data_IF_953541046914
#
_entry.id   IF_953541046914
#
_cell.length_a   1.000
_cell.length_b   1.000
_cell.length_c   1.000
_cell.angle_alpha   90.00
_cell.angle_beta   90.00
_cell.angle_gamma   90.00
#
_symmetry.space_group_name_H-M   'P 1'
#
loop_
_entity.id
_entity.type
_entity.pdbx_description
1 polymer ?
#
# COMPACT_ATOMS: atom_id res chain seq x y z
N UNK A 1 22.91 -5.96 -7.71
CA UNK A 1 22.07 -6.16 -8.44
C UNK A 1 21.39 -7.08 -7.31
N UNK A 2 20.29 -7.08 -7.11
CA UNK A 2 19.25 -8.15 -6.69
C UNK A 2 18.68 -9.51 -7.75
N UNK A 3 19.11 -10.44 -7.66
CA UNK A 3 18.77 -11.58 -8.27
C UNK A 3 17.15 -12.62 -8.09
N UNK A 4 16.55 -11.57 -8.30
CA UNK A 4 15.49 -11.77 -8.05
C UNK A 4 14.66 -13.55 -8.53
N UNK A 5 14.91 -13.81 -9.66
CA UNK A 5 14.81 -15.10 -10.69
C UNK A 5 15.72 -16.07 -9.51
N UNK A 6 17.03 -16.06 -9.15
CA UNK A 6 17.72 -16.84 -8.78
C UNK A 6 16.74 -17.20 -6.56
N UNK A 7 16.58 -16.42 -6.24
CA UNK A 7 15.93 -16.83 -5.14
C UNK A 7 14.36 -16.64 -5.28
N UNK A 8 13.83 -16.40 -5.87
CA UNK A 8 11.93 -17.18 -6.47
C UNK A 8 11.19 -16.17 -5.66
N UNK A 9 11.63 -15.17 -5.15
CA UNK A 9 10.62 -14.36 -3.81
C UNK A 9 9.13 -13.94 -4.83
N UNK A 10 8.54 -13.74 -3.55
CA UNK A 10 7.23 -13.09 -3.71
C UNK A 10 7.40 -11.93 -3.91
N UNK A 11 7.40 -10.34 -4.10
CA UNK A 11 7.05 -9.51 -4.25
C UNK A 11 5.33 -8.77 -3.59
N UNK A 12 5.51 -8.15 -2.52
CA UNK A 12 4.30 -7.68 -2.19
C UNK A 12 4.77 -6.03 -2.52
N UNK A 13 3.79 -5.41 -3.35
CA UNK A 13 4.27 -4.23 -3.85
C UNK A 13 3.00 -3.52 -3.70
N UNK A 14 2.46 -2.08 -4.14
CA UNK A 14 1.47 -0.99 -4.53
C UNK A 14 1.58 -1.08 -6.04
N UNK A 15 0.21 -0.89 -6.64
CA UNK A 15 -0.06 -0.81 -7.67
C UNK A 15 0.59 0.30 -8.27
N UNK A 16 1.31 1.16 -7.55
CA UNK A 16 2.29 2.24 -8.47
C UNK A 16 3.56 1.98 -8.39
N UNK A 17 4.30 1.07 -7.44
CA UNK A 17 5.45 0.00 -8.08
C UNK A 17 5.46 -0.61 -8.91
N UNK A 18 4.25 -1.12 -8.98
CA UNK A 18 4.20 -2.93 -10.05
C UNK A 18 4.87 -2.76 -11.66
N UNK A 19 4.28 -0.76 -12.13
CA UNK A 19 4.81 -0.66 -13.47
C UNK A 19 6.47 -0.43 -13.43
N UNK A 20 7.01 -0.44 -12.34
CA UNK A 20 8.56 -0.25 -12.27
C UNK A 20 9.42 -1.66 -12.03
N UNK A 21 8.62 -2.62 -11.55
CA UNK A 21 8.81 -4.06 -11.59
C UNK A 21 8.58 -4.80 -12.69
N UNK A 22 7.67 -4.67 -13.44
CA UNK A 22 6.91 -5.22 -14.78
C UNK A 22 7.18 -4.28 -15.94
N UNK A 23 8.68 -3.31 -15.79
CA UNK A 23 8.44 -2.30 -17.00
C UNK A 23 7.83 -1.91 -17.44
N UNK A 24 6.64 -1.48 -16.87
CA UNK A 24 5.30 -0.47 -17.70
C UNK A 24 5.78 0.82 -17.49
N UNK A 25 5.41 1.87 -18.08
CA UNK A 25 5.28 2.96 -18.18
C UNK A 25 5.43 3.89 -17.09
N UNK A 26 5.55 4.81 -16.15
CA UNK A 26 4.72 5.39 -15.20
C UNK A 26 3.87 6.33 -15.75
N UNK A 27 3.08 6.73 -14.29
CA UNK A 27 1.77 7.64 -14.87
C UNK A 27 0.33 7.42 -15.07
N UNK A 28 -0.07 8.22 -15.84
CA UNK A 28 -1.90 7.77 -16.28
C UNK A 28 -1.77 7.54 -17.56
N UNK A 29 -1.56 6.10 -17.84
CA UNK A 29 -1.07 5.23 -19.02
C UNK A 29 -2.13 4.72 -19.57
N UNK A 30 -2.73 4.18 -20.46
CA UNK A 30 -3.95 4.01 -21.27
C UNK A 30 -3.52 2.40 -20.74
N UNK A 31 -2.73 1.54 -21.32
CA UNK A 31 -2.97 0.31 -20.99
C UNK A 31 -1.58 0.05 -19.11
N UNK A 32 -2.41 0.67 -18.12
CA UNK A 32 -1.74 0.54 -16.78
C UNK A 32 -2.02 -1.04 -16.26
N UNK A 33 -2.77 -1.54 -16.68
CA UNK A 33 -2.90 -3.05 -15.92
C UNK A 33 -1.89 -3.86 -16.45
N UNK A 34 -0.96 -4.57 -15.58
CA UNK A 34 0.01 -5.68 -16.05
C UNK A 34 -0.67 -6.90 -16.03
N UNK A 35 -1.62 -7.31 -16.00
CA UNK A 35 -2.52 -8.32 -15.96
C UNK A 35 -3.48 -8.49 -17.58
N UNK A 36 -3.90 -7.22 -17.50
CA UNK A 36 -4.87 -6.96 -19.38
C UNK A 36 -4.54 -5.84 -19.68
N UNK A 37 -5.25 -5.65 -21.33
CA UNK A 37 -5.08 -4.38 -21.84
C UNK A 37 -6.44 -3.69 -21.53
N UNK A 38 -6.68 -3.29 -20.09
CA UNK A 38 -7.50 -2.12 -19.73
C UNK A 38 -7.11 -0.88 -20.04
N UNK A 39 -8.30 -0.12 -20.94
CA UNK A 39 -8.27 1.11 -21.07
C UNK A 39 -8.71 2.07 -20.10
N UNK A 40 -7.65 2.32 -19.49
CA UNK A 40 -7.95 3.63 -18.56
C UNK A 40 -8.37 4.56 -18.94
N UNK A 41 -8.57 4.94 -20.62
CA UNK A 41 -9.04 6.29 -20.58
C UNK A 41 -10.80 6.11 -21.55
N UNK A 42 -11.21 4.79 -21.85
CA UNK A 42 -12.47 4.17 -21.82
C UNK A 42 -13.54 4.44 -20.70
N UNK A 43 -13.76 5.71 -20.39
CA UNK A 43 -14.58 5.88 -18.99
C UNK A 43 -15.80 5.13 -19.13
N UNK A 44 -16.42 5.54 -19.88
CA UNK A 44 -18.11 4.90 -20.36
C UNK A 44 -17.91 3.33 -20.67
N UNK A 45 -17.03 2.85 -20.54
CA UNK A 45 -16.78 0.93 -20.55
C UNK A 45 -16.36 0.71 -19.29
N UNK A 46 -15.97 1.86 -18.40
CA UNK A 46 -15.29 1.16 -17.01
C UNK A 46 -16.19 -0.12 -16.14
N UNK A 47 -17.31 0.37 -15.98
CA UNK A 47 -18.33 -0.43 -15.22
C UNK A 47 -18.75 -1.51 -16.22
N UNK A 48 -19.18 -1.13 -17.49
CA UNK A 48 -19.28 -2.47 -18.08
C UNK A 48 -18.88 -3.81 -19.16
N UNK A 49 -18.14 -2.97 -18.85
CA UNK A 49 -17.02 -3.90 -19.84
C UNK A 49 -15.74 -4.82 -18.49
N UNK A 50 -16.27 -5.96 -18.28
CA UNK A 50 -14.62 -6.61 -17.83
C UNK A 50 -13.96 -7.60 -18.74
N UNK A 51 -13.94 -8.25 -19.32
CA UNK A 51 -13.92 -8.59 -20.35
C UNK A 51 -12.54 -7.70 -21.44
N UNK A 52 -11.55 -7.42 -20.72
CA UNK A 52 -10.55 -7.16 -21.55
C UNK A 52 -9.03 -7.62 -21.85
N UNK A 53 -8.54 -7.43 -23.04
CA UNK A 53 -7.70 -8.64 -23.57
C UNK A 53 -6.58 -9.11 -23.09
N UNK A 54 -6.15 -9.81 -22.23
CA UNK A 54 -5.04 -10.33 -21.97
C UNK A 54 -3.83 -9.63 -22.27
N UNK A 55 -2.80 -9.42 -21.21
CA UNK A 55 -1.36 -8.95 -21.59
C UNK A 55 -0.71 -10.18 -21.64
N UNK A 56 -0.15 -10.35 -23.32
CA UNK A 56 0.76 -11.50 -23.38
C UNK A 56 2.45 -11.33 -23.56
N UNK A 57 2.52 -10.14 -23.68
CA UNK A 57 3.75 -9.31 -24.23
C UNK A 57 4.03 -8.32 -23.19
N UNK A 58 5.48 -8.38 -22.89
CA UNK A 58 5.87 -7.51 -22.24
C UNK A 58 7.72 -7.18 -22.80
N UNK A 59 7.46 -7.32 -24.07
CA UNK A 59 8.17 -6.40 -24.82
C UNK A 59 8.41 -4.51 -25.18
N UNK A 60 9.25 -4.48 -24.74
CA UNK A 60 9.23 -2.52 -25.05
C UNK A 60 9.09 -1.98 -26.23
N UNK A 61 8.05 -0.78 -26.27
CA UNK A 61 7.43 -0.11 -27.38
C UNK A 61 6.11 -0.51 -27.14
N UNK A 62 5.52 -2.03 -26.80
CA UNK A 62 4.66 -2.78 -26.58
C UNK A 62 3.63 -1.78 -25.44
N UNK A 63 1.96 -1.33 -26.04
CA UNK A 63 1.23 -1.58 -24.71
C UNK A 63 1.58 -0.45 -23.90
N UNK A 64 2.05 0.41 -23.37
CA UNK A 64 2.59 1.06 -22.54
C UNK A 64 4.05 0.09 -21.60
N UNK A 65 4.93 -0.89 -22.19
CA UNK A 65 5.82 -0.93 -21.83
C UNK A 65 7.02 -0.57 -21.76
N UNK A 66 8.02 0.06 -21.19
CA UNK A 66 8.91 0.77 -21.60
C UNK A 66 10.54 0.26 -21.00
N UNK A 67 10.25 -1.34 -20.50
CA UNK A 67 11.76 -1.41 -20.14
C UNK A 67 11.54 -3.45 -20.13
N UNK A 68 12.12 -3.80 -20.40
CA UNK A 68 11.96 -5.38 -20.10
C UNK A 68 11.62 -5.31 -18.02
N UNK A 69 10.71 -6.37 -17.95
CA UNK A 69 10.40 -6.84 -16.51
C UNK A 69 11.46 -7.36 -15.44
N UNK A 70 11.49 -6.44 -14.30
CA UNK A 70 12.36 -6.96 -13.28
C UNK A 70 12.18 -8.16 -12.12
N UNK A 71 10.46 -8.44 -12.54
CA UNK A 71 9.83 -9.74 -11.88
C UNK A 71 9.04 -10.44 -12.56
N UNK A 72 8.49 -11.30 -12.62
CA UNK A 72 7.71 -11.86 -12.72
C UNK A 72 6.17 -11.62 -12.67
N UNK A 73 5.40 -11.43 -13.66
CA UNK A 73 4.00 -11.06 -12.92
C UNK A 73 3.10 -11.80 -11.88
N UNK A 74 3.37 -13.36 -12.14
CA UNK A 74 2.96 -14.03 -10.93
C UNK A 74 3.24 -14.05 -9.59
N UNK A 75 4.83 -13.58 -9.56
CA UNK A 75 5.49 -12.86 -8.28
C UNK A 75 5.27 -11.81 -7.27
N UNK A 76 4.01 -11.08 -8.01
CA UNK A 76 3.81 -10.07 -7.67
C UNK A 76 2.40 -10.42 -6.55
N UNK A 77 2.33 -9.79 -5.56
CA UNK A 77 1.15 -9.50 -4.59
C UNK A 77 1.00 -8.37 -4.48
N UNK A 78 -0.42 -7.40 -4.57
CA UNK A 78 -1.20 -6.93 -4.32
C UNK A 78 -1.09 -6.70 -3.03
N UNK A 79 -0.76 -5.27 -2.79
CA UNK A 79 -1.06 -5.29 -1.00
C UNK A 79 -2.31 -4.77 -0.59
N UNK A 80 -3.06 -5.77 0.12
CA UNK A 80 -4.49 -5.10 1.08
C UNK A 80 -4.57 -3.88 1.22
N UNK A 81 -3.47 -2.73 1.84
CA UNK A 81 -3.74 -2.20 2.47
C UNK A 81 -3.75 -0.83 1.16
N UNK A 82 -2.85 -1.16 0.39
CA UNK A 82 -2.69 0.10 -0.80
C UNK A 82 -4.23 0.10 -1.61
N UNK A 83 -5.16 -1.66 -1.79
CA UNK A 83 -5.93 -1.31 -2.22
C UNK A 83 -7.29 -0.85 -1.75
N UNK A 84 -7.05 -0.63 -0.02
CA UNK A 84 -8.25 0.12 0.83
C UNK A 84 -7.62 1.72 0.59
N UNK A 85 -6.89 2.30 0.59
CA UNK A 85 -6.61 3.36 0.09
C UNK A 85 -6.72 3.77 -1.23
N UNK A 86 -6.79 3.12 -2.04
CA UNK A 86 -7.43 3.68 -3.46
C UNK A 86 -8.42 3.44 -3.40
N UNK A 87 -9.66 2.60 -2.70
CA UNK A 87 -11.12 3.07 -2.77
C UNK A 87 -11.36 3.67 -1.71
N UNK A 88 -11.29 3.86 -0.91
CA UNK A 88 -11.24 5.15 0.22
C UNK A 88 -11.18 6.28 -0.89
N UNK A 89 -9.92 6.56 -1.10
CA UNK A 89 -9.68 7.68 -2.24
C UNK A 89 -11.18 7.80 -3.04
N UNK A 90 -11.32 7.17 -3.72
CA UNK A 90 -12.08 6.75 -4.33
C UNK A 90 -13.79 7.18 -4.29
N UNK A 91 -13.66 6.64 -2.89
CA UNK A 91 -15.20 6.89 -2.03
C UNK A 91 -15.23 8.83 -1.66
N UNK A 92 -14.23 9.32 -1.34
CA UNK A 92 -14.48 10.22 -0.47
C UNK A 92 -13.84 11.70 -1.89
N UNK A 93 -13.42 11.71 -2.94
CA UNK A 93 -13.75 12.00 -4.25
C UNK A 93 -15.20 11.75 -4.84
N UNK A 94 -15.73 11.15 -4.73
CA UNK A 94 -17.51 11.29 -4.84
C UNK A 94 -18.27 11.85 -4.26
N UNK A 95 -18.20 11.81 -2.48
CA UNK A 95 -18.73 12.50 -1.31
C UNK A 95 -19.20 13.97 -1.65
N UNK A 96 -20.21 14.28 -0.91
CA UNK A 96 -20.37 15.29 -0.93
C UNK A 96 -19.83 16.97 -0.39
N UNK A 97 -19.12 17.53 -1.21
CA UNK A 97 -17.92 18.42 -0.54
C UNK A 97 -18.39 19.41 0.10
N UNK A 98 -19.86 19.71 0.34
CA UNK A 98 -20.71 20.23 1.40
C UNK A 98 -21.48 19.64 2.72
N UNK A 99 -21.27 18.98 2.04
CA UNK A 99 -21.72 17.62 3.17
C UNK A 99 -21.09 17.59 4.48
N UNK A 100 -22.33 17.31 5.45
CA UNK A 100 -21.30 17.69 6.93
C UNK A 100 -20.64 16.04 7.34
N UNK A 101 -20.77 15.22 6.20
CA UNK A 101 -19.40 14.15 6.62
C UNK A 101 -17.87 14.43 6.23
N UNK A 102 -18.03 14.70 5.02
CA UNK A 102 -17.33 15.42 3.99
C UNK A 102 -16.26 16.53 5.08
N UNK A 103 -17.45 17.95 6.03
CA UNK A 103 -16.64 18.62 6.72
C UNK A 103 -16.21 17.99 8.03
N UNK A 104 -16.80 17.03 8.48
CA UNK A 104 -16.21 16.56 9.46
C UNK A 104 -15.02 15.44 9.25
N UNK A 105 -14.47 15.47 8.22
CA UNK A 105 -13.02 15.02 7.84
C UNK A 105 -12.17 16.19 7.99
N UNK A 106 -12.42 17.54 8.15
CA UNK A 106 -11.12 18.00 8.18
C UNK A 106 -11.47 18.93 9.82
N UNK A 107 -12.61 18.21 10.44
CA UNK A 107 -12.23 18.61 11.67
C UNK A 107 -11.65 17.79 12.29
N UNK A 108 -11.79 16.32 12.17
CA UNK A 108 -11.69 15.19 12.64
C UNK A 108 -9.63 15.12 12.16
N UNK A 109 -9.47 15.70 10.83
CA UNK A 109 -7.64 15.36 10.48
C UNK A 109 -7.62 17.21 10.56
N UNK A 110 -7.29 17.73 11.13
CA UNK A 110 -6.32 19.11 11.29
C UNK A 110 -5.46 19.61 10.69
N UNK A 111 -4.61 18.58 10.72
CA UNK A 111 -3.49 18.57 10.02
C UNK A 111 -3.04 18.00 7.88
N UNK A 112 -4.21 17.88 7.93
CA UNK A 112 -4.49 17.32 6.67
C UNK A 112 -5.16 18.90 6.25
N UNK A 113 -4.09 19.22 4.60
CA UNK A 113 -4.82 20.16 4.03
C UNK A 113 -6.25 20.05 3.43
N UNK A 114 -7.00 21.12 2.90
CA UNK A 114 -7.81 20.73 2.47
C UNK A 114 -7.55 19.85 1.36
N UNK A 115 -6.98 20.29 0.49
CA UNK A 115 -6.70 19.76 -1.19
C UNK A 115 -6.21 18.28 -0.84
N UNK A 116 -5.81 18.06 0.39
CA UNK A 116 -5.47 16.33 0.94
C UNK A 116 -6.90 15.33 0.90
N UNK A 117 -7.99 16.18 1.97
CA UNK A 117 -8.70 15.34 2.03
C UNK A 117 -9.93 15.57 1.12
N UNK A 118 -9.83 16.35 -0.06
CA UNK A 118 -10.18 16.27 -1.53
C UNK A 118 -10.30 14.99 -2.38
N UNK A 119 -8.53 15.49 -2.56
CA UNK A 119 -8.10 14.37 -2.73
C UNK A 119 -8.30 12.88 -2.25
N UNK A 120 -8.69 12.64 -0.97
CA UNK A 120 -8.66 11.40 -0.60
C UNK A 120 -7.27 11.01 -0.18
N UNK A 121 -6.75 11.73 0.21
CA UNK A 121 -5.24 11.25 0.69
C UNK A 121 -4.97 11.15 1.99
N UNK A 122 -5.62 9.99 2.54
CA UNK A 122 -5.77 8.85 3.69
C UNK A 122 -4.32 7.99 3.92
N UNK A 123 -4.03 7.11 5.15
CA UNK A 123 -2.97 6.89 5.89
C UNK A 123 -3.78 5.60 6.41
N UNK A 124 -2.79 4.23 6.78
CA UNK A 124 -3.86 3.15 6.75
C UNK A 124 -4.38 3.84 8.57
N UNK A 125 -4.00 4.47 9.21
CA UNK A 125 -4.30 4.62 10.93
C UNK A 125 -5.42 5.41 10.84
N UNK A 126 -5.23 6.20 9.87
CA UNK A 126 -7.00 7.43 9.46
C UNK A 126 -8.09 6.26 9.01
N UNK A 127 -7.93 5.56 7.86
CA UNK A 127 -8.99 4.50 7.88
C UNK A 127 -9.56 4.05 8.93
N UNK A 128 -8.34 3.29 9.41
CA UNK A 128 -8.68 2.39 10.95
C UNK A 128 -9.26 3.21 11.54
N UNK A 129 -9.69 4.04 12.02
CA UNK A 129 -10.07 5.26 13.09
C UNK A 129 -11.54 5.74 12.39
N UNK A 130 -11.51 6.11 11.22
CA UNK A 130 -12.79 6.10 10.74
C UNK A 130 -14.13 5.25 10.58
N UNK A 131 -13.25 3.58 10.37
CA UNK A 131 -14.01 2.62 10.19
C UNK A 131 -14.95 2.62 12.25
N UNK A 132 -14.52 3.30 12.98
CA UNK A 132 -14.73 3.05 14.44
C UNK A 132 -14.99 4.26 14.89
N UNK A 133 -15.64 5.41 13.81
CA UNK A 133 -15.67 6.51 14.48
C UNK A 133 -17.51 6.77 14.32
N UNK A 134 -17.88 6.50 14.98
CA UNK A 134 -19.43 6.64 15.41
C UNK A 134 -19.89 7.98 15.23
N UNK A 135 -19.38 9.03 15.37
CA UNK A 135 -19.66 10.25 14.96
C UNK A 135 -19.96 10.74 13.43
N UNK A 136 -18.61 10.43 12.83
CA UNK A 136 -18.58 10.17 11.09
C UNK A 136 -19.53 9.04 10.42
N UNK A 137 -19.52 7.84 11.15
CA UNK A 137 -21.13 7.43 10.68
C UNK A 137 -22.76 7.97 10.50
N UNK A 138 -22.48 8.67 11.97
CA UNK A 138 -23.60 9.20 11.96
C UNK A 138 -23.98 10.36 11.09
N UNK A 139 -22.75 10.73 10.45
CA UNK A 139 -22.96 11.93 9.60
C UNK A 139 -23.11 11.92 8.13
N UNK A 140 -23.07 10.54 7.72
CA UNK A 140 -22.97 10.00 6.55
C UNK A 140 -24.58 9.99 6.18
N UNK A 141 -24.59 10.48 4.42
CA UNK A 141 -26.45 10.37 4.19
C UNK A 141 -26.94 9.00 3.74
N UNK A 142 -27.85 8.43 3.40
CA UNK A 142 -28.32 7.20 3.48
C UNK A 142 -27.55 6.88 1.83
N UNK A 143 -27.21 7.53 0.86
CA UNK A 143 -26.11 7.09 0.09
C UNK A 143 -24.83 6.39 0.44
N UNK A 144 -24.35 7.67 1.05
CA UNK A 144 -22.75 7.98 1.48
C UNK A 144 -22.77 6.54 2.52
N UNK A 145 -23.61 6.35 3.17
CA UNK A 145 -23.41 5.40 4.45
C UNK A 145 -23.78 3.94 3.79
N UNK A 146 -24.55 3.49 2.87
CA UNK A 146 -24.62 2.37 1.73
C UNK A 146 -23.36 2.15 1.24
N UNK A 147 -22.46 3.00 0.81
CA UNK A 147 -21.30 3.18 0.18
C UNK A 147 -20.06 2.75 0.74
N UNK A 148 -20.47 3.67 2.10
CA UNK A 148 -19.35 3.25 3.51
C UNK A 148 -19.31 2.17 3.68
N UNK A 149 -20.52 1.41 4.34
CA UNK A 149 -20.91 0.08 4.79
C UNK A 149 -20.03 -1.30 3.70
N UNK A 150 -20.40 -0.61 2.26
CA UNK A 150 -19.88 -1.58 1.75
C UNK A 150 -18.66 -1.83 1.22
N UNK A 151 -18.00 -0.23 1.45
CA UNK A 151 -16.43 -0.73 1.49
C UNK A 151 -16.23 -1.28 2.69
N UNK A 152 -16.82 -0.94 3.78
CA UNK A 152 -16.52 -1.61 4.99
C UNK A 152 -16.59 -3.04 4.95
N UNK A 153 -17.29 -3.37 4.62
CA UNK A 153 -17.74 -5.08 4.41
C UNK A 153 -16.79 -5.74 3.67
N UNK A 154 -16.11 -5.04 2.77
CA UNK A 154 -15.09 -5.55 1.71
C UNK A 154 -13.74 -5.20 2.59
N UNK A 155 -13.41 -4.59 3.05
CA UNK A 155 -12.38 -4.04 4.02
C UNK A 155 -12.31 -5.21 5.20
N UNK A 156 -13.18 -5.81 5.22
CA UNK A 156 -13.09 -6.62 6.91
C UNK A 156 -12.82 -8.06 6.67
N UNK A 157 -13.78 -8.42 5.53
CA UNK A 157 -14.23 -9.57 5.14
C UNK A 157 -13.31 -10.35 3.54
N UNK A 158 -13.15 -9.22 3.08
CA UNK A 158 -12.25 -9.58 1.64
C UNK A 158 -10.61 -9.10 2.18
N UNK A 159 -10.49 -7.69 2.26
CA UNK A 159 -8.92 -7.18 2.28
C UNK A 159 -8.49 -7.68 3.86
N UNK A 160 -9.23 -8.15 4.47
CA UNK A 160 -8.61 -8.27 6.12
C UNK A 160 -7.71 -9.58 6.18
N UNK A 161 -7.89 -10.08 7.73
CA UNK A 161 -6.77 -11.35 7.76
C UNK A 161 -7.62 -12.64 7.32
N UNK A 162 -8.85 -12.64 7.10
CA UNK A 162 -9.77 -13.41 6.79
C UNK A 162 -10.93 -13.13 5.64
N UNK A 163 -10.55 -14.34 4.56
CA UNK A 163 -11.18 -13.85 3.63
C UNK A 163 -12.61 -14.40 4.18
N UNK A 164 -13.92 -14.16 4.14
CA UNK A 164 -15.01 -14.71 3.74
C UNK A 164 -15.78 -14.85 3.00
N UNK A 165 -16.76 -16.51 3.24
CA UNK A 165 -17.00 -17.01 1.76
C UNK A 165 -17.74 -16.42 0.69
N UNK A 166 -18.39 -15.35 1.42
CA UNK A 166 -19.31 -14.50 0.50
C UNK A 166 -18.84 -13.63 -0.28
N UNK A 167 -17.12 -13.70 -0.13
CA UNK A 167 -16.35 -11.98 -0.26
C UNK A 167 -16.78 -11.42 -1.27
N UNK A 168 -17.21 -12.62 -3.03
CA UNK A 168 -17.20 -12.18 -4.42
C UNK A 168 -19.13 -11.34 -4.21
N UNK A 169 -19.44 -11.87 -3.39
CA UNK A 169 -21.31 -11.09 -3.73
C UNK A 169 -20.52 -9.45 -2.74
N UNK A 170 -19.75 -9.34 -1.50
CA UNK A 170 -19.39 -8.54 -0.99
C UNK A 170 -18.92 -7.60 -2.00
N UNK A 171 -17.80 -7.96 -3.31
CA UNK A 171 -17.49 -7.14 -3.81
C UNK A 171 -17.92 -6.50 -4.93
N UNK A 172 -19.23 -7.58 -5.62
CA UNK A 172 -20.16 -7.26 -6.77
C UNK A 172 -20.93 -6.40 -5.79
N UNK A 173 -21.35 -6.25 -5.00
CA UNK A 173 -22.61 -5.29 -4.09
C UNK A 173 -21.64 -3.63 -4.47
N UNK A 174 -20.41 -3.99 -3.66
CA UNK A 174 -19.64 -2.52 -2.95
C UNK A 174 -19.57 -2.20 -4.73
N UNK A 175 -18.86 -3.06 -5.87
CA UNK A 175 -18.90 -1.95 -7.12
C UNK A 175 -20.51 -1.58 -8.00
N UNK A 176 -21.41 -2.28 -7.74
CA UNK A 176 -22.33 -1.73 -7.81
C UNK A 176 -22.30 -0.45 -7.23
N UNK A 177 -22.62 -0.43 -6.01
CA UNK A 177 -22.68 0.83 -5.35
C UNK A 177 -21.80 2.22 -5.52
N UNK A 178 -20.50 1.86 -5.70
CA UNK A 178 -18.96 2.39 -6.40
C UNK A 178 -20.04 3.23 -7.91
N UNK A 179 -20.34 2.52 -8.38
CA UNK A 179 -21.03 2.96 -9.56
C UNK A 179 -22.53 3.78 -9.82
N UNK A 180 -23.16 3.79 -9.16
CA UNK A 180 -24.35 4.42 -9.04
C UNK A 180 -24.50 5.62 -8.30
N UNK A 181 -23.37 5.51 -7.02
CA UNK A 181 -22.39 6.68 -6.20
C UNK A 181 -21.59 7.95 -7.25
N UNK A 182 -21.16 7.38 -8.45
CA UNK A 182 -20.12 8.45 -9.36
C UNK A 182 -18.86 8.29 -9.33
N UNK A 183 -18.78 6.88 -8.66
CA UNK A 183 -16.88 7.00 -7.90
C UNK A 183 -16.41 6.59 -9.71
N UNK A 184 -15.38 7.32 -9.98
CA UNK A 184 -14.86 6.94 -11.01
C UNK A 184 -13.62 5.36 -10.95
N UNK A 185 -14.11 4.71 -11.65
CA UNK A 185 -13.07 3.34 -11.80
C UNK A 185 -11.19 3.69 -11.71
N UNK A 186 -10.76 3.58 -10.47
CA UNK A 186 -9.34 3.32 -10.46
C UNK A 186 -9.08 1.82 -10.91
N UNK A 187 -7.50 1.94 -10.95
CA UNK A 187 -6.66 0.97 -11.18
C UNK A 187 -7.01 -0.40 -9.56
N UNK A 188 -7.08 0.21 -8.94
CA UNK A 188 -7.84 -0.39 -7.84
C UNK A 188 -9.11 -0.99 -8.14
N UNK A 189 -9.77 -0.38 -8.15
CA UNK A 189 -11.55 -1.11 -8.59
C UNK A 189 -11.39 -1.73 -9.77
N UNK A 190 -10.57 -1.64 -10.47
CA UNK A 190 -10.66 -2.35 -11.76
C UNK A 190 -10.02 -4.15 -11.59
N UNK A 191 -9.07 -3.85 -10.28
CA UNK A 191 -8.37 -5.28 -9.97
C UNK A 191 -9.19 -6.20 -9.14
N UNK A 192 -10.33 -5.40 -8.38
CA UNK A 192 -11.56 -5.84 -8.07
C UNK A 192 -12.55 -6.66 -8.69
N UNK A 193 -13.18 -5.79 -9.82
CA UNK A 193 -13.77 -5.77 -10.83
C UNK A 193 -13.29 -7.05 -12.00
N UNK A 194 -12.29 -7.05 -12.19
CA UNK A 194 -12.22 -7.75 -13.59
C UNK A 194 -10.88 -9.19 -13.03
N UNK A 195 -10.05 -9.05 -11.58
CA UNK A 195 -8.77 -9.98 -11.14
C UNK A 195 -8.72 -10.20 -10.15
N UNK A 196 -10.12 -10.18 -8.88
CA UNK A 196 -10.56 -11.06 -7.91
C UNK A 196 -9.19 -12.32 -7.77
N UNK A 197 -9.39 -13.03 -8.41
CA UNK A 197 -8.64 -14.10 -8.01
C UNK A 197 -7.45 -13.90 -7.89
N UNK A 198 -6.79 -12.62 -8.08
CA UNK A 198 -5.43 -12.70 -8.20
C UNK A 198 -5.11 -12.10 -6.63
N UNK A 199 -6.12 -11.33 -5.79
CA UNK A 199 -5.99 -11.69 -4.38
C UNK A 199 -5.22 -13.20 -3.79
N UNK A 200 -4.51 -13.10 -2.83
CA UNK A 200 -4.18 -14.16 -1.65
C UNK A 200 -5.17 -14.16 -1.00
N UNK A 201 -5.41 -15.64 -0.73
CA UNK A 201 -6.19 -16.19 0.25
C UNK A 201 -6.20 -15.58 1.78
N UNK A 202 -5.19 -15.40 1.80
CA UNK A 202 -4.63 -14.65 3.14
C UNK A 202 -3.77 -13.15 3.19
N UNK A 203 -4.68 -12.35 2.38
CA UNK A 203 -4.66 -10.85 2.44
C UNK A 203 -3.65 -10.16 3.93
N UNK A 204 -4.65 -10.38 5.33
CA UNK A 204 -3.44 -9.90 6.74
C UNK A 204 -2.24 -10.72 6.76
N UNK A 205 -1.76 -11.97 6.38
CA UNK A 205 -0.48 -12.44 6.33
C UNK A 205 0.26 -11.54 5.44
N UNK A 206 -0.24 -11.11 4.67
CA UNK A 206 0.62 -9.95 3.60
C UNK A 206 0.62 -8.26 4.68
N UNK A 207 0.25 -7.91 5.80
CA UNK A 207 0.01 -6.90 6.19
C UNK A 207 1.48 -5.98 6.22
N UNK A 208 1.72 -4.99 5.59
CA UNK A 208 2.87 -3.96 6.21
C UNK A 208 3.05 -3.47 6.75
N UNK A 209 2.87 -3.75 8.31
CA UNK A 209 2.91 -3.25 9.13
C UNK A 209 4.29 -2.24 9.66
N UNK A 210 5.13 -2.87 8.55
CA UNK A 210 6.55 -2.14 8.96
C UNK A 210 6.82 -1.23 7.35
N UNK A 211 6.50 -0.93 6.63
CA UNK A 211 6.12 -0.32 5.71
C UNK A 211 5.00 1.01 5.87
N UNK A 212 3.75 0.69 6.84
CA UNK A 212 3.02 1.60 7.19
C UNK A 212 3.64 2.77 8.30
N UNK A 213 4.77 1.83 9.25
CA UNK A 213 5.81 2.66 10.27
C UNK A 213 6.90 3.27 9.77
N UNK A 214 7.12 2.92 8.76
CA UNK A 214 8.47 3.36 8.21
C UNK A 214 8.41 5.17 7.56
N UNK A 215 7.26 5.79 6.74
CA UNK A 215 7.76 7.01 6.76
C UNK A 215 7.48 7.96 8.15
N UNK A 216 7.09 7.45 9.34
CA UNK A 216 7.19 7.88 10.68
C UNK A 216 8.67 7.79 11.33
N UNK A 217 9.36 6.26 11.04
CA UNK A 217 10.35 6.20 11.36
C UNK A 217 11.14 7.15 10.50
N UNK A 218 11.37 7.07 9.50
CA UNK A 218 12.33 7.85 8.35
C UNK A 218 12.21 9.10 8.98
N UNK A 219 10.71 10.10 9.08
CA UNK A 219 10.77 11.19 8.93
C UNK A 219 11.84 11.39 10.49
N UNK A 220 11.73 10.58 11.69
CA UNK A 220 12.22 10.46 13.08
C UNK A 220 13.48 10.91 13.14
N UNK A 221 14.27 9.83 11.65
CA UNK A 221 15.19 9.22 11.48
C UNK A 221 16.09 11.01 10.79
N UNK A 222 15.44 11.28 9.70
CA UNK A 222 16.01 12.84 9.08
C UNK A 222 15.61 14.05 10.05
N UNK A 223 15.21 14.15 10.78
CA UNK A 223 14.84 14.99 12.19
C UNK A 223 16.41 14.77 12.96
N UNK A 224 16.52 13.34 13.41
CA UNK A 224 17.85 13.21 14.05
C UNK A 224 19.14 13.91 13.29
N UNK A 225 19.14 13.76 11.91
CA UNK A 225 19.96 13.91 11.08
C UNK A 225 19.93 15.80 10.32
N UNK A 226 19.08 15.92 10.92
CA UNK A 226 18.46 18.04 10.57
C UNK A 226 18.22 17.75 9.12
N UNK A 227 18.16 16.63 8.50
CA UNK A 227 17.56 16.52 6.74
C UNK A 227 18.84 16.47 6.00
N UNK A 228 19.97 16.03 6.70
CA UNK A 228 20.95 15.46 5.53
C UNK A 228 20.78 13.70 5.54
N UNK A 229 20.98 13.24 4.28
CA UNK A 229 20.54 12.26 3.84
C UNK A 229 22.27 11.88 3.43
N UNK A 230 22.61 10.63 4.54
CA UNK A 230 24.04 9.84 4.00
C UNK A 230 24.10 8.56 4.18
N UNK A 231 25.28 8.18 3.76
CA UNK A 231 25.12 6.47 3.79
C UNK A 231 25.51 6.19 5.55
N UNK A 232 25.63 6.71 6.28
CA UNK A 232 25.53 6.74 7.85
C UNK A 232 24.29 6.87 8.56
N UNK A 233 23.09 7.88 7.82
CA UNK A 233 21.21 7.82 8.27
C UNK A 233 20.96 6.64 7.80
N UNK A 234 21.35 5.86 6.75
CA UNK A 234 20.97 4.94 6.05
C UNK A 234 21.48 4.04 6.79
N UNK A 235 22.74 3.79 7.35
CA UNK A 235 23.03 2.71 7.95
C UNK A 235 22.57 2.70 9.61
N UNK A 236 22.54 3.71 10.34
CA UNK A 236 21.96 3.76 11.74
C UNK A 236 20.30 3.30 12.05
N UNK A 237 19.26 3.69 10.27
CA UNK A 237 18.08 3.30 10.13
C UNK A 237 18.34 1.70 10.44
N UNK A 238 18.91 0.81 9.08
CA UNK A 238 19.10 -0.36 9.55
C UNK A 238 19.56 -1.07 10.64
N UNK A 239 20.39 -0.44 11.26
CA UNK A 239 21.05 -0.87 13.09
C UNK A 239 19.74 -0.22 13.98
N UNK A 240 18.68 0.20 13.82
CA UNK A 240 17.47 0.03 14.38
C UNK A 240 16.55 -1.17 14.52
N UNK A 241 16.47 -1.35 13.25
CA UNK A 241 15.89 -2.47 13.05
C UNK A 241 16.32 -3.87 13.16
N UNK A 242 17.66 -4.24 13.52
CA UNK A 242 18.12 -5.12 13.72
C UNK A 242 18.34 -5.23 15.57
N UNK A 243 18.14 -4.46 16.32
CA UNK A 243 18.24 -4.45 17.77
C UNK A 243 17.05 -5.04 18.34
N UNK A 244 16.95 -5.53 19.01
CA UNK A 244 15.89 -6.14 20.33
C UNK A 244 15.65 -4.91 20.85
N UNK A 245 14.16 -4.43 21.27
CA UNK A 245 14.04 -3.01 22.09
C UNK A 245 14.18 -4.15 23.66
N UNK A 246 15.34 -3.70 24.57
CA UNK A 246 15.25 -4.53 25.69
C UNK A 246 13.85 -4.00 26.00
N UNK A 247 12.91 -4.78 26.86
CA UNK A 247 11.81 -3.83 27.58
C UNK A 247 12.34 -4.19 29.12
N UNK A 248 12.44 -2.75 29.37
CA UNK A 248 12.68 -2.62 30.82
C UNK A 248 11.63 -2.42 31.50
N UNK A 249 11.08 -3.45 32.82
CA UNK A 249 9.74 -3.04 33.69
C UNK A 249 10.30 -2.22 34.70
N UNK A 250 10.08 -0.87 34.75
CA UNK A 250 10.15 -0.16 35.95
C UNK A 250 10.02 -1.27 37.47
N UNK A 251 10.41 -1.66 37.79
CA UNK A 251 10.49 -2.49 39.02
C UNK A 251 10.89 -1.48 40.52
N UNK A 252 10.80 -2.06 41.64
CA UNK A 252 10.77 -1.09 42.80
C UNK A 252 12.41 -0.61 43.11
N UNK A 253 12.68 0.30 43.67
CA UNK A 253 14.39 0.80 43.61
C UNK A 253 14.97 -0.47 44.29
N UNK A 254 15.73 -0.37 43.75
CA UNK A 254 16.88 -1.43 44.16
C UNK A 254 17.31 -2.96 43.79
N UNK A 255 16.78 -3.56 42.36
CA UNK A 255 16.68 -4.73 42.12
C UNK A 255 17.85 -4.08 40.51
N UNK A 256 19.06 -4.69 40.57
CA UNK A 256 19.67 -4.83 39.44
C UNK A 256 19.19 -5.59 38.20
N UNK A 257 18.75 -4.86 37.19
CA UNK A 257 18.67 -5.21 36.09
C UNK A 257 19.22 -6.33 34.93
N UNK A 258 18.43 -7.36 35.49
CA UNK A 258 18.46 -8.63 34.82
C UNK A 258 18.10 -8.56 33.48
N UNK A 259 18.61 -8.38 32.34
CA UNK A 259 17.72 -8.85 30.49
C UNK A 259 17.36 -10.25 30.77
N UNK A 260 15.58 -10.16 30.15
CA UNK A 260 15.37 -11.27 30.02
C UNK A 260 15.47 -11.25 28.13
N UNK A 261 16.35 -12.14 28.11
CA UNK A 261 16.22 -12.55 26.65
C UNK A 261 15.07 -12.83 25.64
N UNK A 262 14.83 -11.56 25.58
CA UNK A 262 13.47 -12.03 24.26
C UNK A 262 14.10 -12.55 23.18
N UNK A 263 13.23 -14.27 22.59
CA UNK A 263 13.75 -14.20 21.08
C UNK A 263 13.04 -13.83 20.26
N UNK A 264 13.64 -12.80 19.66
CA UNK A 264 13.86 -11.56 18.40
C UNK A 264 13.53 -12.91 17.15
N UNK A 265 12.99 -12.24 16.34
CA UNK A 265 12.75 -12.72 15.04
C UNK A 265 13.80 -13.46 14.89
N UNK A 266 14.26 -14.74 14.06
CA UNK A 266 15.46 -15.29 13.80
C UNK A 266 15.41 -15.17 12.07
N UNK A 267 16.79 -13.66 12.22
CA UNK A 267 17.71 -13.60 10.82
C UNK A 267 16.83 -13.72 9.47
N UNK A 268 16.87 -12.36 8.99
CA UNK A 268 16.72 -12.04 7.59
C UNK A 268 18.10 -10.81 7.50
N UNK A 269 19.20 -11.36 7.82
CA UNK A 269 20.24 -10.51 7.51
C UNK A 269 21.55 -11.39 8.19
N UNK A 270 21.80 -12.60 7.98
CA UNK A 270 23.11 -13.25 8.43
C UNK A 270 24.12 -12.52 7.58
N UNK A 271 25.10 -11.23 7.81
CA UNK A 271 25.99 -10.47 7.38
C UNK A 271 27.36 -10.73 8.06
N UNK A 272 28.50 -11.61 7.58
CA UNK A 272 29.22 -12.31 8.06
C UNK A 272 30.22 -10.80 8.70
N UNK A 273 30.71 -10.85 9.53
CA UNK A 273 31.60 -9.27 9.69
C UNK A 273 32.58 -8.64 9.41
N UNK A 274 33.13 -9.30 7.85
CA UNK A 274 33.92 -8.86 7.09
C UNK A 274 33.73 -8.10 5.82
N UNK A 275 32.32 -8.13 5.17
CA UNK A 275 32.10 -7.97 4.33
C UNK A 275 32.66 -6.26 3.89
N UNK A 276 32.86 -5.90 3.39
CA UNK A 276 33.10 -4.16 2.68
C UNK A 276 31.71 -4.13 2.03
N UNK A 277 30.58 -3.39 2.15
CA UNK A 277 29.21 -3.44 0.98
C UNK A 277 30.10 -2.30 0.09
N UNK A 278 30.80 -2.43 -0.51
CA UNK A 278 30.93 -1.66 -2.46
C UNK A 278 29.43 -1.93 -2.69
N UNK A 279 28.25 -1.47 -2.25
CA UNK A 279 26.88 -1.36 -3.05
C UNK A 279 27.01 0.27 -3.69
N UNK A 280 26.56 0.50 -4.96
CA UNK A 280 27.06 1.66 -5.78
C UNK A 280 25.76 2.00 -5.37
N UNK A 281 25.89 3.25 -4.40
CA UNK A 281 24.64 3.93 -3.64
C UNK A 281 23.80 4.90 -4.59
N UNK A 282 24.37 5.33 -6.11
CA UNK A 282 24.27 5.73 -6.55
C UNK A 282 22.66 6.52 -7.33
N UNK A 283 21.65 5.15 -6.93
CA UNK A 283 20.53 4.75 -7.95
C UNK A 283 19.66 5.57 -5.97
N UNK A 284 20.60 5.64 -5.26
CA UNK A 284 19.44 6.12 -3.84
C UNK A 284 19.54 7.59 -3.69
N UNK A 285 20.74 7.65 -4.04
CA UNK A 285 21.09 9.51 -3.58
C UNK A 285 21.72 10.33 -4.73
N UNK A 286 20.95 10.03 -6.09
CA UNK A 286 20.50 10.88 -6.78
C UNK A 286 19.85 12.05 -7.22
N UNK A 287 20.48 13.42 -6.55
CA UNK A 287 19.19 14.68 -6.92
C UNK A 287 17.82 14.70 -6.96
N UNK A 288 17.20 14.49 -5.73
CA UNK A 288 16.18 14.96 -5.92
C UNK A 288 15.31 14.92 -4.61
N UNK A 289 14.88 15.23 -3.21
CA UNK A 289 14.46 14.62 -2.58
C UNK A 289 13.09 13.35 -2.23
N UNK A 290 13.17 12.65 -1.25
CA UNK A 290 12.06 11.80 -1.14
C UNK A 290 10.63 12.03 -1.14
N UNK A 291 10.18 13.29 -2.21
CA UNK A 291 9.25 13.60 -1.98
C UNK A 291 7.96 13.35 -3.19
N UNK A 292 8.54 12.69 -3.91
CA UNK A 292 7.53 11.97 -4.93
C UNK A 292 7.30 10.83 -4.96
N UNK A 293 8.56 10.07 -4.50
CA UNK A 293 7.86 8.40 -4.32
C UNK A 293 8.34 7.61 -2.88
N UNK A 294 6.95 8.09 -2.32
CA UNK A 294 7.20 6.98 -0.87
C UNK A 294 6.14 5.84 -1.57
N UNK A 295 6.88 4.55 -1.88
CA UNK A 295 6.28 3.87 -2.77
C UNK A 295 7.24 2.68 -2.23
N UNK A 296 6.66 1.60 -1.49
CA UNK A 296 7.05 0.53 -0.61
C UNK A 296 6.87 -0.30 -1.73
N UNK A 297 8.46 -1.64 -2.00
CA UNK A 297 8.82 -3.06 -1.77
C UNK A 297 8.62 -3.33 -0.88
N UNK A 298 8.00 -4.72 -0.36
CA UNK A 298 8.52 -5.68 0.59
C UNK A 298 8.67 -6.95 -0.41
N UNK A 299 9.60 -7.39 -0.06
CA UNK A 299 10.47 -8.83 -0.44
C UNK A 299 10.25 -9.62 0.33
N UNK A 300 8.74 -10.80 0.36
CA UNK A 300 8.21 -11.90 0.87
C UNK A 300 9.38 -13.30 0.92
N UNK A 301 10.30 -13.39 1.59
CA UNK A 301 10.64 -14.63 1.56
C UNK A 301 9.96 -15.60 2.19
N UNK A 302 9.71 -16.81 1.15
CA UNK A 302 9.04 -17.87 1.79
C UNK A 302 10.66 -18.57 2.58
N UNK A 303 10.49 -19.23 3.73
CA UNK A 303 11.47 -20.36 3.96
C UNK A 303 10.63 -22.01 4.19
#
# INVERSE_FOLDING_TARGET
>A
MINYSKYGWQICADLKVVPILIGLQLGYTKYSCFLCLWDSRAIALHYIKRDWSRRASFKPVEMNVEHSPLAEPHKIIIHPLHTKLGLVKNLVKAMDKNGPAFKYLHEKFPRLSVAKIKEGVFVGPRIKQLFTDSNFEKLLRSKEKQVWDAFYQVSINFLGTDKAENYKDLVEDMLALFQDFGCNMSLNIHFLDSHLNFFPDNCGQVSDKHGESFPQDITNIEKRYRGNWSTAMLADYCWTLIRPVPVFRTGVRGARLVPLESKGPQNLFDVHRSAKPTVNSRYWVGRGGLKTYSTYTVVLSQR
#
